data_IF_411455624836
#
_entry.id   IF_411455624836
#
_cell.length_a   1.000
_cell.length_b   1.000
_cell.length_c   1.000
_cell.angle_alpha   90.00
_cell.angle_beta   90.00
_cell.angle_gamma   90.00
#
_symmetry.space_group_name_H-M   'P 1'
#
loop_
_entity.id
_entity.type
_entity.pdbx_description
1 polymer ?
#
# COMPACT_ATOMS: atom_id res chain seq x y z
N UNK A 1 12.73 3.66 -11.57
CA UNK A 1 10.95 4.09 -12.58
C UNK A 1 10.60 3.12 -13.17
N UNK A 2 9.20 2.63 -13.57
CA UNK A 2 8.81 1.96 -14.84
C UNK A 2 8.59 2.84 -15.68
N UNK A 3 8.91 3.06 -17.07
CA UNK A 3 8.22 3.30 -18.41
C UNK A 3 7.02 2.58 -18.94
N UNK A 4 6.24 3.08 -19.32
CA UNK A 4 5.35 2.60 -20.63
C UNK A 4 5.02 3.06 -21.49
N UNK A 5 4.49 2.09 -22.46
CA UNK A 5 4.67 2.63 -23.96
C UNK A 5 3.42 3.99 -24.24
N UNK A 6 3.35 4.84 -24.95
CA UNK A 6 2.35 5.44 -24.82
C UNK A 6 1.20 4.70 -26.14
N UNK A 7 0.13 4.77 -25.38
CA UNK A 7 -0.74 3.64 -26.87
C UNK A 7 -1.46 4.57 -27.80
N UNK A 8 -1.03 5.48 -27.92
CA UNK A 8 -1.59 6.74 -29.07
C UNK A 8 -0.39 7.04 -29.88
N UNK A 9 1.04 6.82 -29.70
CA UNK A 9 1.74 7.27 -30.39
C UNK A 9 3.07 6.68 -29.97
N UNK A 10 4.60 8.57 -30.21
CA UNK A 10 5.92 8.43 -30.01
C UNK A 10 5.30 8.65 -28.22
N UNK A 11 6.81 8.77 -27.63
CA UNK A 11 7.15 8.76 -26.18
C UNK A 11 6.78 7.80 -25.18
N UNK A 12 6.23 8.51 -23.54
CA UNK A 12 6.60 7.75 -22.66
C UNK A 12 5.28 7.82 -21.35
N UNK A 13 5.06 6.80 -20.88
CA UNK A 13 4.05 7.34 -19.48
C UNK A 13 4.81 6.89 -18.45
N UNK A 14 4.44 7.29 -17.85
CA UNK A 14 4.81 6.96 -16.09
C UNK A 14 3.64 6.44 -15.48
N UNK A 15 3.72 5.69 -14.54
CA UNK A 15 2.41 5.17 -13.93
C UNK A 15 1.44 5.78 -13.49
N UNK A 16 1.17 6.78 -13.21
CA UNK A 16 0.40 7.74 -12.59
C UNK A 16 0.06 8.76 -13.07
N UNK A 17 0.55 8.53 -15.31
CA UNK A 17 0.10 9.54 -15.76
C UNK A 17 -2.02 9.53 -15.83
N UNK A 18 -2.59 10.49 -15.89
CA UNK A 18 -4.23 10.50 -16.33
C UNK A 18 -3.96 10.70 -17.91
N UNK A 19 -2.87 11.29 -18.89
CA UNK A 19 -3.21 11.82 -20.12
C UNK A 19 -1.91 11.38 -20.99
N UNK A 20 -1.64 11.19 -22.10
CA UNK A 20 -0.37 11.63 -23.01
C UNK A 20 0.19 13.18 -23.13
N UNK A 21 1.63 13.49 -23.11
CA UNK A 21 1.89 14.44 -23.49
C UNK A 21 1.09 15.56 -24.09
N UNK A 22 0.47 15.11 -24.84
CA UNK A 22 -0.46 15.89 -26.23
C UNK A 22 -2.25 15.44 -25.64
N UNK A 23 -2.65 15.67 -24.49
CA UNK A 23 -3.76 15.81 -23.93
C UNK A 23 -4.59 14.23 -23.90
N UNK A 24 -4.18 13.62 -24.73
CA UNK A 24 -5.04 12.28 -24.64
C UNK A 24 -5.21 11.35 -23.72
N UNK A 25 -6.63 11.44 -22.93
CA UNK A 25 -6.29 11.04 -21.91
C UNK A 25 -6.45 9.27 -21.67
N UNK A 26 -5.83 8.78 -20.51
CA UNK A 26 -5.39 7.23 -20.67
C UNK A 26 -5.73 6.91 -19.20
N UNK A 27 -5.75 5.37 -19.40
CA UNK A 27 -6.06 4.70 -18.08
C UNK A 27 -4.99 4.03 -18.07
N UNK A 28 -4.28 3.00 -16.53
CA UNK A 28 -3.98 2.11 -17.05
C UNK A 28 -4.44 1.04 -16.47
N UNK A 29 -4.42 -0.69 -17.33
CA UNK A 29 -4.81 -1.65 -17.45
C UNK A 29 -4.00 -2.45 -15.97
N UNK A 30 -4.42 -2.90 -14.89
CA UNK A 30 -3.55 -3.52 -14.47
C UNK A 30 -3.69 -4.89 -14.40
N UNK A 31 -4.25 -5.48 -15.68
CA UNK A 31 -4.13 -7.06 -15.97
C UNK A 31 -3.15 -6.96 -16.97
N UNK A 32 -3.03 -6.01 -18.32
CA UNK A 32 -2.49 -6.46 -19.40
C UNK A 32 -1.15 -5.45 -18.80
N UNK A 33 -0.92 -4.65 -17.74
CA UNK A 33 -0.07 -3.99 -17.36
C UNK A 33 0.12 -2.58 -18.41
N UNK A 34 -0.88 -2.50 -19.11
CA UNK A 34 0.04 -1.27 -20.21
C UNK A 34 -1.21 -0.23 -19.46
N UNK A 35 -0.90 1.36 -20.42
CA UNK A 35 -1.82 2.15 -20.56
C UNK A 35 -2.95 1.85 -21.78
N UNK A 36 -4.16 2.21 -21.42
CA UNK A 36 -5.50 2.25 -22.79
C UNK A 36 -5.79 3.46 -23.04
N UNK A 37 -6.62 4.35 -24.08
CA UNK A 37 -7.56 5.10 -24.06
C UNK A 37 -8.93 5.00 -23.77
N UNK A 38 -9.53 3.74 -23.90
CA UNK A 38 -10.81 3.70 -24.00
C UNK A 38 -11.35 3.00 -22.66
N UNK A 39 -12.41 4.19 -22.35
CA UNK A 39 -13.15 4.36 -20.77
C UNK A 39 -13.72 2.56 -21.06
N UNK A 40 -14.09 2.09 -19.82
CA UNK A 40 -14.53 3.17 -18.60
C UNK A 40 -13.25 3.37 -18.02
N UNK A 41 -13.16 4.75 -17.19
CA UNK A 41 -11.89 4.60 -16.39
C UNK A 41 -12.55 4.80 -14.89
N UNK A 42 -12.17 4.55 -13.62
CA UNK A 42 -12.25 4.77 -12.04
C UNK A 42 -13.19 5.48 -12.14
N UNK A 43 -14.54 5.11 -11.22
CA UNK A 43 -15.28 6.69 -10.65
C UNK A 43 -14.73 7.29 -9.92
N UNK A 44 -13.56 7.32 -9.14
CA UNK A 44 -12.66 7.94 -8.26
C UNK A 44 -11.29 9.03 -8.83
N UNK A 45 -11.84 8.60 -10.67
CA UNK A 45 -11.10 9.49 -11.46
C UNK A 45 -10.95 11.09 -11.17
N UNK A 46 -12.16 12.04 -10.91
CA UNK A 46 -12.20 12.84 -10.96
C UNK A 46 -12.40 13.67 -9.30
N UNK A 47 -12.12 12.55 -8.88
CA UNK A 47 -11.92 12.68 -6.93
C UNK A 47 -10.50 12.63 -6.34
N UNK A 48 -9.97 11.97 -7.19
CA UNK A 48 -8.84 11.87 -6.41
C UNK A 48 -7.49 11.50 -7.48
N UNK A 49 -7.64 11.75 -8.71
CA UNK A 49 -7.09 11.34 -10.03
C UNK A 49 -6.61 9.83 -10.18
N UNK A 50 -7.39 9.15 -10.07
CA UNK A 50 -6.92 7.70 -10.23
C UNK A 50 -7.20 7.17 -11.43
N UNK A 51 -6.11 6.82 -12.00
CA UNK A 51 -5.68 6.41 -13.29
C UNK A 51 -6.09 5.05 -13.93
N UNK A 52 -6.57 4.02 -12.56
CA UNK A 52 -6.56 2.68 -13.75
C UNK A 52 -8.39 3.23 -14.24
N UNK A 53 -8.31 1.74 -15.33
CA UNK A 53 -9.47 1.61 -15.65
C UNK A 53 -10.57 0.98 -14.56
N UNK A 54 -11.84 1.00 -14.93
CA UNK A 54 -13.28 0.65 -14.06
C UNK A 54 -13.61 -0.83 -14.96
N UNK A 55 -14.25 -2.00 -14.33
CA UNK A 55 -15.18 -2.93 -15.22
C UNK A 55 -16.39 -1.91 -15.75
N UNK A 56 -17.06 -1.03 -15.29
CA UNK A 56 -18.13 -0.36 -16.05
C UNK A 56 -18.03 1.01 -15.60
N UNK A 57 -19.06 1.86 -16.17
CA UNK A 57 -19.30 3.45 -16.30
C UNK A 57 -19.60 3.53 -14.86
N UNK A 58 -18.61 4.41 -13.78
CA UNK A 58 -19.18 4.97 -12.54
C UNK A 58 -19.05 3.58 -11.72
N UNK A 59 -18.16 2.69 -11.82
CA UNK A 59 -17.51 1.88 -11.03
C UNK A 59 -16.10 2.01 -10.62
N UNK A 60 -15.75 1.81 -9.19
CA UNK A 60 -14.23 1.78 -8.50
C UNK A 60 -13.67 0.70 -9.97
N UNK A 61 -12.42 0.90 -9.94
CA UNK A 61 -11.59 0.13 -10.53
C UNK A 61 -10.90 -1.02 -9.66
N UNK A 62 -10.36 -1.95 -9.67
CA UNK A 62 -10.19 -3.29 -9.15
C UNK A 62 -9.14 -3.06 -7.63
N UNK A 63 -8.77 -1.89 -7.66
CA UNK A 63 -7.54 -1.17 -6.33
C UNK A 63 -8.64 -0.23 -5.63
N UNK A 64 -9.35 0.75 -6.37
CA UNK A 64 -10.31 1.46 -5.21
C UNK A 64 -11.53 0.92 -4.69
N UNK A 65 -11.85 0.03 -5.41
CA UNK A 65 -13.17 -1.07 -4.72
C UNK A 65 -12.53 -2.09 -3.55
N UNK A 66 -11.16 -1.89 -3.06
CA UNK A 66 -10.57 -2.48 -1.91
C UNK A 66 -10.67 -1.77 -1.15
N UNK A 67 -10.94 -0.33 -1.13
CA UNK A 67 -11.30 0.47 -0.14
C UNK A 67 -12.79 0.78 0.42
N UNK A 68 -12.68 -0.32 1.48
CA UNK A 68 -14.60 0.13 2.18
C UNK A 68 -14.88 1.14 2.92
N UNK A 69 -14.00 1.85 3.49
CA UNK A 69 -14.00 3.01 4.04
C UNK A 69 -13.28 4.01 3.73
N UNK A 70 -13.31 5.45 2.90
CA UNK A 70 -12.82 6.57 2.25
C UNK A 70 -12.92 7.34 3.63
N UNK A 71 -11.73 8.30 3.60
CA UNK A 71 -11.68 9.57 4.70
C UNK A 71 -12.83 10.25 4.45
N UNK A 72 -13.20 10.92 6.11
CA UNK A 72 -13.48 11.51 5.97
C UNK A 72 -12.94 13.38 5.59
N UNK A 73 -13.66 13.40 4.16
CA UNK A 73 -13.43 14.84 3.57
C UNK A 73 -13.87 16.28 4.66
N UNK A 74 -14.06 16.44 5.73
CA UNK A 74 -14.25 17.26 6.85
C UNK A 74 -12.83 17.86 6.90
N UNK A 75 -12.06 16.78 6.89
CA UNK A 75 -10.84 16.69 7.53
C UNK A 75 -10.09 17.47 6.67
N UNK A 76 -9.10 18.53 7.45
CA UNK A 76 -7.81 19.43 6.84
C UNK A 76 -7.16 18.25 5.90
N UNK A 77 -6.22 18.87 4.35
CA UNK A 77 -5.81 17.51 3.95
C UNK A 77 -6.16 16.68 3.68
N UNK A 78 -7.64 15.85 4.00
CA UNK A 78 -7.47 14.22 3.47
C UNK A 78 -7.77 13.98 2.42
N UNK A 79 -8.37 15.11 1.23
CA UNK A 79 -8.72 14.95 -0.04
C UNK A 79 -7.16 14.32 -0.54
N UNK A 80 -5.88 15.66 -0.49
CA UNK A 80 -4.56 15.39 -1.63
C UNK A 80 -3.84 14.23 -0.68
N UNK A 81 -3.90 14.11 0.87
CA UNK A 81 -3.40 12.77 1.46
C UNK A 81 -4.37 11.34 1.15
N UNK A 82 -5.41 11.24 0.58
CA UNK A 82 -6.43 10.14 0.33
C UNK A 82 -6.01 9.49 -1.32
N UNK A 83 -5.41 10.93 -1.84
CA UNK A 83 -5.04 10.89 -3.47
C UNK A 83 -3.84 10.06 -3.58
N UNK A 84 -2.75 10.61 -2.36
CA UNK A 84 -1.51 10.31 -2.64
C UNK A 84 -1.19 8.45 -1.84
N UNK A 85 -2.15 8.04 -0.66
CA UNK A 85 -2.48 6.83 -0.75
C UNK A 85 -3.05 5.87 -1.24
N UNK A 86 -3.86 6.37 -2.07
CA UNK A 86 -4.43 5.35 -2.78
C UNK A 86 -3.28 4.82 -4.39
N UNK A 87 -3.10 6.45 -4.60
CA UNK A 87 -1.75 6.01 -5.48
C UNK A 87 -0.47 5.08 -5.13
N UNK A 88 -0.35 5.07 -3.85
CA UNK A 88 0.94 3.87 -2.80
C UNK A 88 0.34 2.79 -3.10
N UNK A 89 -0.68 2.45 -2.64
CA UNK A 89 -1.57 1.51 -2.62
C UNK A 89 -1.62 0.53 -4.18
N UNK A 90 -2.11 1.56 -5.15
CA UNK A 90 -1.81 1.00 -6.20
C UNK A 90 -1.09 0.33 -6.73
N UNK A 91 0.55 1.47 -6.78
CA UNK A 91 1.95 0.98 -6.67
C UNK A 91 2.09 -0.64 -6.32
N UNK A 92 1.46 -0.92 -4.72
CA UNK A 92 1.67 -1.76 -4.45
C UNK A 92 1.16 -2.66 -5.37
N UNK A 93 -0.30 -2.74 -5.38
CA UNK A 93 -0.98 -4.16 -5.83
C UNK A 93 -0.68 -4.51 -7.27
N UNK A 94 -0.54 -3.50 -7.94
CA UNK A 94 0.82 -3.67 -8.94
C UNK A 94 1.82 -4.40 -9.42
N UNK A 95 2.55 -4.19 -8.21
CA UNK A 95 4.01 -5.05 -8.28
C UNK A 95 3.69 -6.44 -7.87
N UNK A 96 2.58 -6.43 -6.70
CA UNK A 96 2.34 -7.49 -6.07
C UNK A 96 1.70 -8.64 -7.26
N UNK A 97 1.18 -8.19 -7.93
CA UNK A 97 0.35 -8.93 -9.22
C UNK A 97 1.21 -8.95 -10.40
N UNK A 98 3.20 -9.28 -10.15
CA UNK A 98 3.79 -9.86 -10.88
C UNK A 98 4.28 -11.45 -10.51
N UNK A 99 3.72 -11.54 -9.37
CA UNK A 99 3.91 -12.83 -9.47
C UNK A 99 1.98 -13.32 -8.63
N UNK A 100 0.58 -12.79 -9.58
CA UNK A 100 -0.65 -13.23 -9.85
C UNK A 100 -1.09 -12.33 -8.56
N UNK A 101 -0.84 -11.92 -7.68
CA UNK A 101 -1.44 -11.52 -6.53
C UNK A 101 -2.74 -10.59 -6.60
N UNK A 102 -3.94 -10.56 -5.76
CA UNK A 102 -4.50 -10.00 -6.61
C UNK A 102 -5.21 -9.67 -8.15
N UNK A 103 -4.78 -10.43 -9.09
CA UNK A 103 -4.79 -10.61 -10.26
C UNK A 103 -6.34 -11.42 -10.17
N UNK A 104 -7.10 -10.97 -11.62
CA UNK A 104 -8.35 -12.03 -11.66
C UNK A 104 -8.28 -13.63 -11.59
N UNK A 105 -7.14 -13.88 -12.01
CA UNK A 105 -6.59 -15.66 -11.12
C UNK A 105 -6.55 -15.90 -10.27
N UNK A 106 -6.15 -14.80 -9.38
CA UNK A 106 -5.92 -15.40 -7.73
C UNK A 106 -7.43 -15.29 -7.27
N UNK A 107 -7.50 -16.43 -6.76
CA UNK A 107 -9.26 -16.40 -6.54
C UNK A 107 -9.00 -16.35 -4.71
N UNK A 108 -7.83 -16.19 -4.21
CA UNK A 108 -7.75 -15.67 -2.46
C UNK A 108 -8.00 -14.36 -2.30
N UNK A 109 -8.72 -14.47 -0.62
CA UNK A 109 -9.45 -13.14 -0.25
C UNK A 109 -8.43 -11.95 -0.73
N UNK A 110 -8.98 -10.76 -0.60
CA UNK A 110 -8.19 -9.42 -1.42
C UNK A 110 -8.45 -8.56 0.01
N UNK A 111 -6.93 -7.81 0.06
CA UNK A 111 -7.14 -6.83 1.60
C UNK A 111 -8.50 -5.62 1.37
N UNK A 112 -9.26 -5.46 2.52
CA UNK A 112 -10.26 -4.53 2.48
C UNK A 112 -9.39 -3.54 3.15
N UNK A 113 -9.75 -2.02 2.57
CA UNK A 113 -8.61 -0.79 3.62
C UNK A 113 -9.72 0.22 4.15
N UNK A 114 -9.34 0.73 4.95
CA UNK A 114 -9.99 1.46 5.92
C UNK A 114 -9.10 2.35 5.95
N UNK A 115 -9.37 3.55 5.59
CA UNK A 115 -8.57 5.14 4.77
C UNK A 115 -9.28 6.08 5.66
N UNK A 116 -8.38 6.51 6.80
CA UNK A 116 -8.63 7.35 7.70
C UNK A 116 -8.00 8.68 8.11
N UNK A 117 -8.69 9.69 8.00
CA UNK A 117 -8.32 10.89 8.31
C UNK A 117 -8.05 11.04 9.73
N UNK A 118 -7.02 11.76 9.96
CA UNK A 118 -6.30 12.26 11.41
C UNK A 118 -6.47 13.22 11.69
N UNK A 119 -7.83 13.57 13.07
CA UNK A 119 -8.20 14.88 13.12
C UNK A 119 -7.45 15.23 14.78
N UNK A 120 -7.50 15.49 15.78
CA UNK A 120 -7.32 16.05 17.14
C UNK A 120 -6.43 14.53 17.88
N UNK A 121 -7.24 12.93 17.21
CA UNK A 121 -6.87 11.70 17.63
C UNK A 121 -6.62 11.22 16.94
N UNK A 122 -4.75 10.59 16.84
CA UNK A 122 -4.24 9.87 16.00
C UNK A 122 -4.84 8.57 15.62
N UNK A 123 -5.08 7.99 14.03
CA UNK A 123 -5.92 6.77 13.90
C UNK A 123 -4.48 5.82 14.47
N UNK A 124 -5.24 4.83 15.24
CA UNK A 124 -4.66 3.50 15.38
C UNK A 124 -5.08 2.71 14.12
N UNK A 125 -3.58 2.61 13.78
CA UNK A 125 -3.10 1.66 12.21
C UNK A 125 -2.98 0.37 12.37
N UNK A 126 -3.21 -0.84 11.59
CA UNK A 126 -2.99 -1.95 11.28
C UNK A 126 -4.10 -2.67 11.02
N UNK A 127 -3.35 -4.25 11.14
CA UNK A 127 -4.73 -4.87 10.35
C UNK A 127 -5.15 -6.15 11.14
N UNK A 128 -6.71 -6.31 10.85
CA UNK A 128 -7.46 -7.51 11.67
C UNK A 128 -8.14 -8.45 10.69
N UNK A 129 -7.55 -9.72 10.36
CA UNK A 129 -8.61 -10.81 9.43
C UNK A 129 -9.03 -9.79 7.84
N UNK A 130 -7.28 -9.59 7.81
CA UNK A 130 -7.86 -8.91 6.15
C UNK A 130 -8.09 -7.43 5.90
N UNK A 131 -8.53 -7.03 6.75
CA UNK A 131 -8.97 -5.81 6.95
C UNK A 131 -7.64 -4.50 7.75
N UNK A 132 -7.23 -4.33 6.39
CA UNK A 132 -6.01 -3.00 6.60
C UNK A 132 -6.73 -1.63 7.38
N UNK A 133 -6.13 -0.98 7.78
CA UNK A 133 -6.89 0.16 8.90
C UNK A 133 -5.13 1.24 8.29
N UNK A 134 -5.65 2.08 7.58
CA UNK A 134 -4.57 2.91 7.89
C UNK A 134 -4.86 4.65 7.52
N UNK A 135 -4.13 5.12 8.56
CA UNK A 135 -3.85 6.88 8.56
C UNK A 135 -3.36 7.38 7.25
N UNK A 136 -4.63 8.21 6.37
CA UNK A 136 -3.85 9.12 5.11
C UNK A 136 -2.67 9.95 5.61
N UNK A 137 -3.29 10.89 6.74
CA UNK A 137 -1.95 11.31 7.28
C UNK A 137 0.00 11.18 6.91
N UNK A 138 -0.13 9.71 6.72
CA UNK A 138 1.41 9.17 6.59
C UNK A 138 2.05 10.08 5.16
N UNK A 139 0.84 10.25 4.17
CA UNK A 139 0.79 11.20 3.33
C UNK A 139 1.67 12.20 3.48
N UNK A 140 1.32 13.09 4.13
CA UNK A 140 1.54 14.07 4.83
C UNK A 140 3.42 14.53 5.03
N UNK A 141 3.98 15.12 4.31
CA UNK A 141 5.49 15.24 3.86
C UNK A 141 5.97 15.64 5.41
N UNK A 142 5.26 16.96 6.14
CA UNK A 142 5.64 17.48 7.31
C UNK A 142 5.38 16.36 8.38
N UNK A 143 4.42 16.23 8.17
CA UNK A 143 3.78 14.86 9.89
C UNK A 143 5.01 13.62 9.33
N UNK A 144 5.51 13.29 8.02
CA UNK A 144 6.25 11.95 7.93
C UNK A 144 7.51 12.32 8.09
N UNK A 145 7.90 13.63 8.06
CA UNK A 145 9.16 14.06 8.63
C UNK A 145 9.71 13.89 10.35
N UNK A 146 8.62 14.49 11.19
CA UNK A 146 8.33 14.63 12.31
C UNK A 146 8.07 13.38 12.75
N UNK A 147 7.44 12.45 12.23
CA UNK A 147 7.34 10.72 13.18
C UNK A 147 8.71 10.24 12.41
N UNK A 148 9.54 10.38 11.50
CA UNK A 148 10.50 9.83 10.92
C UNK A 148 11.83 10.67 12.01
N UNK A 149 11.90 11.65 12.39
CA UNK A 149 12.93 11.78 13.05
C UNK A 149 12.27 11.19 14.66
N UNK A 150 11.48 11.23 15.33
CA UNK A 150 11.21 10.93 16.56
C UNK A 150 10.91 9.56 16.52
N UNK A 151 10.76 8.53 15.62
CA UNK A 151 11.07 7.20 15.96
C UNK A 151 12.17 6.55 15.33
N UNK A 152 13.32 7.52 14.59
CA UNK A 152 14.90 7.05 13.86
C UNK A 152 14.23 6.02 12.49
N UNK A 153 13.05 6.25 11.68
CA UNK A 153 12.51 5.50 10.84
C UNK A 153 13.08 6.61 9.26
N UNK A 154 14.08 6.34 9.14
CA UNK A 154 14.85 7.00 7.59
C UNK A 154 13.86 6.89 6.59
N UNK A 155 13.27 5.59 6.58
CA UNK A 155 12.78 4.95 5.21
C UNK A 155 10.81 4.91 5.04
N UNK A 156 10.26 5.90 6.29
CA UNK A 156 9.27 5.86 6.59
C UNK A 156 8.50 6.77 5.29
N UNK A 157 7.65 5.97 4.36
CA UNK A 157 7.14 6.59 3.34
C UNK A 157 5.44 5.53 3.07
N UNK A 158 4.81 6.55 2.29
CA UNK A 158 3.55 6.24 2.08
C UNK A 158 3.65 4.73 1.33
N UNK A 159 4.67 4.16 0.27
CA UNK A 159 4.28 2.87 -0.29
C UNK A 159 5.26 2.47 0.85
N UNK A 160 6.15 2.96 1.77
CA UNK A 160 6.58 1.21 2.45
C UNK A 160 5.73 1.44 3.55
N UNK A 161 4.99 2.11 4.24
CA UNK A 161 3.66 1.57 4.84
C UNK A 161 2.35 0.96 4.64
N UNK A 162 2.46 1.25 3.25
CA UNK A 162 1.85 0.41 1.95
C UNK A 162 2.22 -1.10 2.24
N UNK A 163 3.55 -1.46 1.86
CA UNK A 163 3.79 -2.56 1.74
C UNK A 163 3.82 -3.69 2.96
N UNK A 164 4.46 -3.01 4.15
CA UNK A 164 4.07 -3.21 5.39
C UNK A 164 2.40 -3.69 5.78
N UNK A 165 1.45 -3.09 5.70
CA UNK A 165 0.36 -3.41 6.25
C UNK A 165 -0.11 -4.63 4.96
N UNK A 166 0.28 -4.43 3.67
CA UNK A 166 -0.81 -5.34 3.05
C UNK A 166 0.32 -6.52 3.17
N UNK A 167 1.98 -7.19 3.73
CA UNK A 167 2.07 -7.79 3.74
C UNK A 167 1.81 -8.67 4.94
N UNK A 168 1.17 -8.41 5.90
CA UNK A 168 1.18 -8.63 7.51
C UNK A 168 -0.50 -9.49 6.78
N UNK A 169 -1.44 -8.33 5.68
CA UNK A 169 -2.95 -9.17 5.33
C UNK A 169 -2.43 -10.22 4.41
N UNK A 170 -1.24 -10.51 3.91
CA UNK A 170 -0.60 -11.44 2.93
C UNK A 170 -0.35 -12.79 4.10
N UNK A 171 0.60 -12.51 5.05
CA UNK A 171 0.81 -13.02 5.85
C UNK A 171 -0.54 -14.25 6.75
N UNK A 172 -1.79 -13.56 6.99
CA UNK A 172 -2.95 -13.95 7.61
C UNK A 172 -3.32 -14.71 6.39
N UNK A 173 -3.35 -14.31 5.36
CA UNK A 173 -4.41 -15.08 4.69
C UNK A 173 -3.59 -16.62 4.24
N UNK A 174 -2.10 -16.84 4.21
CA UNK A 174 -0.90 -18.08 4.24
C UNK A 174 -1.11 -18.65 5.32
N UNK A 175 -1.44 -17.97 6.26
CA UNK A 175 -1.54 -18.45 7.50
C UNK A 175 -2.59 -19.48 7.76
N UNK A 176 -3.41 -19.17 7.25
CA UNK A 176 -4.79 -20.62 6.83
C UNK A 176 -4.10 -21.78 6.28
N UNK A 177 -2.76 -21.78 5.78
CA UNK A 177 -2.29 -22.90 4.53
C UNK A 177 -1.47 -23.72 6.48
N UNK A 178 -1.56 -24.65 6.05
CA UNK A 178 -1.35 -25.91 7.49
C UNK A 178 0.22 -25.89 6.88
N UNK A 179 0.72 -25.47 6.08
CA UNK A 179 2.58 -25.72 6.08
C UNK A 179 3.18 -24.65 6.48
N UNK A 180 2.37 -23.10 6.40
CA UNK A 180 3.11 -21.65 6.47
C UNK A 180 3.51 -21.62 7.75
N UNK A 181 2.99 -21.65 8.67
CA UNK A 181 3.50 -21.23 10.31
C UNK A 181 4.88 -21.99 10.43
N UNK A 182 4.73 -23.42 10.04
CA UNK A 182 6.11 -23.88 10.39
C UNK A 182 7.05 -23.08 9.39
N UNK A 183 6.84 -23.18 8.05
CA UNK A 183 7.91 -22.41 7.16
C UNK A 183 8.46 -21.35 8.04
N UNK A 184 7.29 -20.33 7.81
CA UNK A 184 7.67 -18.98 8.76
C UNK A 184 8.46 -19.06 9.86
N UNK A 185 8.01 -19.58 10.59
CA UNK A 185 8.69 -19.83 11.77
C UNK A 185 10.10 -20.00 12.20
N UNK A 186 10.90 -21.19 10.87
CA UNK A 186 12.35 -21.48 10.54
C UNK A 186 12.72 -20.16 10.00
N UNK A 187 12.34 -19.45 8.69
CA UNK A 187 13.02 -18.33 7.86
C UNK A 187 12.77 -16.50 9.29
N UNK A 188 12.23 -16.70 9.57
CA UNK A 188 11.47 -15.40 10.16
C UNK A 188 11.72 -14.99 11.49
N UNK A 189 11.25 -16.18 12.24
CA UNK A 189 11.60 -16.23 13.90
C UNK A 189 9.82 -16.54 14.13
N UNK A 190 10.11 -16.58 15.45
CA UNK A 190 8.64 -17.09 16.16
C UNK A 190 7.50 -15.83 16.28
N UNK A 191 6.99 -15.54 15.46
CA UNK A 191 6.03 -14.77 15.86
C UNK A 191 4.70 -14.37 16.93
N UNK A 192 4.70 -15.62 17.87
CA UNK A 192 4.00 -15.45 19.18
C UNK A 192 4.92 -15.10 20.21
N UNK A 193 6.07 -14.58 19.79
CA UNK A 193 6.93 -13.52 20.30
C UNK A 193 6.11 -12.46 21.26
N UNK A 194 6.08 -11.60 22.44
CA UNK A 194 5.11 -10.70 22.54
C UNK A 194 5.65 -9.40 22.17
N UNK A 195 4.66 -8.47 21.32
CA UNK A 195 4.72 -7.75 20.24
C UNK A 195 4.85 -6.84 21.26
N UNK A 196 4.82 -6.51 22.15
CA UNK A 196 4.93 -5.43 23.20
C UNK A 196 6.20 -5.25 23.65
N UNK A 197 6.29 -6.34 24.42
CA UNK A 197 7.63 -6.10 24.84
C UNK A 197 8.93 -6.50 23.51
N UNK A 198 8.33 -7.36 22.56
CA UNK A 198 9.88 -7.34 21.30
C UNK A 198 10.06 -5.06 20.56
N UNK A 199 9.00 -5.00 20.55
CA UNK A 199 9.06 -3.31 20.47
C UNK A 199 9.49 -2.16 21.49
N UNK A 200 9.18 -2.54 22.79
CA UNK A 200 10.29 -1.68 23.92
C UNK A 200 11.74 -1.87 24.08
N UNK A 201 11.70 -3.04 23.43
CA UNK A 201 13.35 -3.86 23.34
C UNK A 201 13.78 -2.76 22.54
N UNK A 202 13.02 -3.06 21.48
CA UNK A 202 13.55 -2.27 20.08
C UNK A 202 14.05 -0.81 20.66
N UNK A 203 12.89 -0.29 20.69
CA UNK A 203 13.22 1.55 21.48
C UNK A 203 14.35 1.57 22.01
N UNK A 204 14.13 0.73 23.10
CA UNK A 204 15.07 1.04 24.45
C UNK A 204 16.50 0.81 23.83
N UNK A 205 16.75 -0.64 23.47
CA UNK A 205 18.30 -1.10 22.80
C UNK A 205 18.79 -0.89 21.88
N UNK A 206 18.01 -0.83 20.89
CA UNK A 206 17.96 -0.72 19.04
C UNK A 206 18.29 -1.83 18.84
N UNK A 207 18.16 -1.93 17.36
CA UNK A 207 18.20 -2.82 16.34
C UNK A 207 19.26 -3.84 16.81
N UNK A 208 19.37 -5.45 16.55
CA UNK A 208 20.55 -6.04 16.90
C UNK A 208 21.83 -5.54 15.68
N UNK A 209 23.09 -5.80 16.06
CA UNK A 209 23.86 -5.27 15.37
C UNK A 209 24.34 -5.52 14.16
N UNK A 210 23.69 -6.80 13.46
CA UNK A 210 23.85 -7.67 12.39
C UNK A 210 22.71 -7.24 11.59
N UNK A 211 21.63 -6.21 12.34
CA UNK A 211 20.39 -6.14 11.58
C UNK A 211 20.27 -5.59 10.11
N UNK A 212 21.39 -4.97 9.93
CA UNK A 212 21.59 -4.34 8.35
C UNK A 212 22.51 -5.41 6.90
N UNK A 213 22.41 -6.64 8.04
CA UNK A 213 22.47 -7.79 7.04
C UNK A 213 21.69 -8.33 6.96
N UNK A 214 20.55 -8.23 7.47
CA UNK A 214 19.10 -8.99 6.89
C UNK A 214 17.92 -8.77 7.03
N UNK A 215 17.71 -7.45 7.38
CA UNK A 215 16.75 -6.50 7.18
C UNK A 215 16.63 -5.56 6.05
N UNK A 216 15.55 -5.12 6.38
CA UNK A 216 15.52 -3.88 4.85
C UNK A 216 15.43 -2.53 6.25
N UNK A 217 15.29 -2.57 7.23
CA UNK A 217 15.02 -1.32 8.24
C UNK A 217 15.38 -1.77 9.47
N UNK A 218 15.91 -0.88 10.78
CA UNK A 218 15.78 -0.98 12.11
C UNK A 218 14.31 -1.95 12.40
N UNK A 219 13.33 -1.16 12.15
CA UNK A 219 12.16 -1.49 12.66
C UNK A 219 11.62 -2.89 12.24
N UNK A 220 11.75 -3.44 10.92
CA UNK A 220 11.63 -4.78 10.36
C UNK A 220 12.42 -5.63 11.36
N UNK A 221 13.58 -5.62 12.03
CA UNK A 221 14.23 -6.44 12.80
C UNK A 221 13.46 -6.31 14.89
N UNK A 222 12.48 -5.78 14.67
CA UNK A 222 11.95 -6.00 16.24
C UNK A 222 11.02 -6.91 16.63
N UNK A 223 10.51 -7.42 15.73
CA UNK A 223 9.40 -8.46 15.31
C UNK A 223 9.30 -9.15 14.66
N UNK A 224 8.95 -10.37 14.19
CA UNK A 224 8.87 -11.15 12.91
C UNK A 224 7.89 -10.91 12.07
N UNK A 225 6.84 -10.39 13.16
CA UNK A 225 5.58 -9.54 11.92
C UNK A 225 6.19 -8.42 11.12
N UNK A 226 7.24 -7.97 11.64
CA UNK A 226 7.28 -6.47 10.89
C UNK A 226 8.87 -6.36 9.75
#
# INVERSE_FOLDING_TARGET
MRVFHNPVGPGSLWFDNLATADGTLVAYDPHAREFVVMPPFCANRDIIGCNWIAPEQGAFCSSCAMTALAPDLSVANALPNWAQTEAAKRWVIDNLGRWNWFRREDPGTRPVFHMLAEGATPVFMGHIEGIVTISVAEADEVLRTMRREALYEPYRTMIGHMRHEIAHMLWWRLSLREDFLENFRAMFGDERADYREALLRHYQQGPPADWKQRFMTSYASSHPHE
#
